data_IF_133490990923
#
_entry.id   IF_133490990923
#
_cell.length_a   1.000
_cell.length_b   1.000
_cell.length_c   1.000
_cell.angle_alpha   90.00
_cell.angle_beta   90.00
_cell.angle_gamma   90.00
#
_symmetry.space_group_name_H-M   'P 1'
#
loop_
_entity.id
_entity.type
_entity.pdbx_description
1 polymer ?
#
# COMPACT_ATOMS: atom_id res chain seq x y z
N UNK A 1 42.15 9.18 19.54
CA UNK A 1 40.40 9.77 19.64
C UNK A 1 40.21 10.62 18.14
N UNK A 2 39.09 10.08 17.54
CA UNK A 2 39.06 10.68 15.99
C UNK A 2 38.75 12.27 16.07
N UNK A 3 39.65 13.10 14.97
CA UNK A 3 39.44 14.59 15.07
C UNK A 3 38.38 14.78 14.56
N UNK A 4 37.42 15.31 15.64
CA UNK A 4 36.08 16.17 14.88
C UNK A 4 35.66 17.01 13.82
N UNK A 5 37.18 17.27 13.13
CA UNK A 5 37.10 17.56 11.58
C UNK A 5 36.79 16.13 10.98
N UNK A 6 37.50 15.07 11.42
CA UNK A 6 37.23 13.81 10.53
C UNK A 6 35.33 13.54 10.56
N UNK A 7 35.47 13.62 12.05
CA UNK A 7 33.76 13.17 11.64
C UNK A 7 32.43 14.11 10.95
N UNK A 8 33.18 14.93 11.46
CA UNK A 8 31.82 16.17 10.40
C UNK A 8 32.04 16.02 8.73
N UNK A 9 33.38 15.56 8.22
CA UNK A 9 33.63 15.87 7.15
C UNK A 9 33.05 14.13 6.40
N UNK A 10 33.26 12.91 7.35
CA UNK A 10 32.47 11.66 6.96
C UNK A 10 30.97 11.91 7.05
N UNK A 11 30.47 12.63 7.94
CA UNK A 11 29.10 13.30 8.11
C UNK A 11 28.75 13.88 6.95
N UNK A 12 29.06 14.97 6.55
CA UNK A 12 28.66 15.88 5.49
C UNK A 12 28.74 14.85 3.85
N UNK A 13 30.00 14.46 3.69
CA UNK A 13 30.57 13.57 2.74
C UNK A 13 28.82 12.56 2.58
N UNK A 14 28.77 11.88 3.64
CA UNK A 14 27.79 10.79 3.69
C UNK A 14 26.37 11.22 3.55
N UNK A 15 26.08 12.49 3.83
CA UNK A 15 24.83 13.47 3.50
C UNK A 15 24.52 13.54 1.84
N UNK A 16 25.93 13.94 1.54
CA UNK A 16 25.55 14.26 -0.08
C UNK A 16 26.02 13.72 -0.81
N UNK A 17 26.40 12.46 -0.64
CA UNK A 17 26.74 11.01 -1.23
C UNK A 17 25.54 10.52 -1.06
N UNK A 18 24.79 10.41 0.01
CA UNK A 18 23.55 9.71 0.17
C UNK A 18 22.11 10.65 -0.50
N UNK A 19 22.47 11.64 -0.86
CA UNK A 19 21.64 12.63 -1.58
C UNK A 19 21.64 12.43 -3.31
N UNK A 20 22.57 12.30 -3.65
CA UNK A 20 23.84 12.05 -4.95
C UNK A 20 22.81 10.95 -5.46
N UNK A 21 23.31 9.92 -4.72
CA UNK A 21 23.02 8.56 -4.83
C UNK A 21 21.32 8.32 -4.56
N UNK A 22 20.61 9.10 -3.86
CA UNK A 22 19.07 9.52 -4.03
C UNK A 22 18.25 9.81 -5.20
N UNK A 23 19.33 11.16 -6.08
CA UNK A 23 19.02 11.66 -7.31
C UNK A 23 19.15 10.51 -8.23
N UNK A 24 20.44 9.75 -8.51
CA UNK A 24 20.94 8.89 -9.57
C UNK A 24 19.93 7.59 -9.02
N UNK A 25 19.78 7.27 -7.95
CA UNK A 25 18.82 5.92 -7.67
C UNK A 25 17.49 6.95 -7.77
N UNK A 26 16.61 7.57 -7.88
CA UNK A 26 15.28 8.34 -8.04
C UNK A 26 15.58 8.10 -10.17
N UNK A 27 16.12 8.86 -10.62
CA UNK A 27 16.23 8.53 -12.64
C UNK A 27 16.51 6.93 -12.62
N UNK A 28 17.31 6.44 -11.90
CA UNK A 28 17.60 4.67 -12.24
C UNK A 28 15.94 4.28 -11.93
N UNK A 29 15.73 4.05 -11.13
CA UNK A 29 14.91 3.32 -10.82
C UNK A 29 12.99 4.23 -11.32
N UNK A 30 13.45 5.44 -11.69
CA UNK A 30 12.17 5.67 -12.45
C UNK A 30 12.54 5.13 -14.07
N UNK A 31 13.20 4.76 -14.66
CA UNK A 31 13.34 4.02 -15.93
C UNK A 31 13.47 2.84 -15.33
N UNK A 32 13.60 1.82 -14.10
CA UNK A 32 13.40 1.00 -13.72
C UNK A 32 12.04 0.67 -14.02
N UNK A 33 11.30 1.22 -13.06
CA UNK A 33 10.11 1.53 -12.81
C UNK A 33 9.06 1.74 -14.13
N UNK A 34 9.52 2.19 -14.90
CA UNK A 34 9.06 2.65 -16.32
C UNK A 34 9.35 0.84 -17.28
N UNK A 35 10.37 0.89 -17.25
CA UNK A 35 10.68 -1.13 -17.78
C UNK A 35 10.11 -1.70 -17.30
N UNK A 36 9.81 -1.94 -15.76
CA UNK A 36 9.42 -2.91 -14.88
C UNK A 36 8.10 -2.68 -15.31
N UNK A 37 7.12 -1.81 -15.33
CA UNK A 37 5.90 -1.78 -15.81
C UNK A 37 5.51 -2.46 -17.31
N UNK A 38 6.47 -1.84 -18.28
CA UNK A 38 6.13 -2.54 -19.64
C UNK A 38 7.03 -3.58 -19.61
N UNK A 39 7.99 -4.41 -18.65
CA UNK A 39 7.99 -6.06 -18.96
C UNK A 39 7.13 -6.67 -17.94
N UNK A 40 6.27 -6.07 -16.93
CA UNK A 40 5.72 -6.60 -15.88
C UNK A 40 4.20 -6.87 -16.91
N UNK A 41 4.01 -6.16 -17.96
CA UNK A 41 2.99 -6.27 -18.91
C UNK A 41 2.86 -7.00 -19.66
N UNK A 42 4.13 -7.90 -19.92
CA UNK A 42 4.40 -9.02 -20.97
C UNK A 42 4.30 -10.54 -19.86
N UNK A 43 3.91 -10.34 -18.59
CA UNK A 43 4.07 -11.40 -17.26
C UNK A 43 2.78 -11.19 -16.74
N UNK A 44 2.24 -10.87 -17.27
CA UNK A 44 1.14 -10.45 -16.20
C UNK A 44 -0.04 -11.72 -15.78
N UNK A 45 0.11 -12.77 -17.06
CA UNK A 45 -0.92 -13.80 -16.61
C UNK A 45 -0.46 -14.94 -16.05
N UNK A 46 -1.36 -16.00 -15.71
CA UNK A 46 -1.60 -16.92 -13.98
C UNK A 46 -0.48 -17.14 -13.41
N UNK A 47 -1.24 -17.25 -11.73
CA UNK A 47 -0.88 -17.29 -10.93
C UNK A 47 0.04 -19.14 -10.57
N UNK A 48 1.56 -18.99 -10.50
CA UNK A 48 1.50 -20.22 -10.29
C UNK A 48 1.32 -21.22 -9.33
N UNK A 49 0.95 -20.91 -8.41
CA UNK A 49 0.28 -21.96 -7.13
C UNK A 49 -1.16 -21.51 -6.62
N UNK A 50 -2.10 -22.75 -7.21
CA UNK A 50 -3.64 -22.86 -6.25
C UNK A 50 -3.31 -23.92 -5.23
N UNK A 51 -3.00 -23.75 -4.42
CA UNK A 51 -3.10 -24.60 -3.06
C UNK A 51 -2.92 -23.79 -1.70
N UNK A 52 -4.06 -23.69 -0.82
CA UNK A 52 -4.49 -23.11 0.14
C UNK A 52 -3.52 -22.82 1.23
N UNK A 53 -2.06 -22.54 1.27
CA UNK A 53 -1.31 -22.54 2.42
C UNK A 53 -0.28 -21.13 1.62
N UNK A 54 -0.27 -20.97 0.44
CA UNK A 54 0.01 -19.82 0.39
C UNK A 54 -0.85 -18.66 -0.42
N UNK A 55 -0.08 -16.96 -0.03
CA UNK A 55 -1.05 -15.58 -1.05
C UNK A 55 -0.31 -16.44 -2.47
N UNK A 56 -1.44 -16.42 -3.35
CA UNK A 56 -1.34 -16.29 -4.99
C UNK A 56 -0.30 -15.39 -5.36
N UNK A 57 1.03 -15.94 -5.27
CA UNK A 57 2.26 -14.82 -5.90
C UNK A 57 1.80 -15.46 -7.75
N UNK A 58 1.69 -13.57 -7.86
CA UNK A 58 1.87 -13.43 -9.33
C UNK A 58 3.32 -14.10 -10.04
N UNK A 59 3.67 -14.46 -10.88
CA UNK A 59 4.38 -14.92 -12.00
C UNK A 59 5.67 -14.57 -11.85
N UNK A 60 5.46 -12.88 -12.35
CA UNK A 60 6.37 -11.91 -11.91
C UNK A 60 7.07 -11.43 -10.66
N UNK A 61 5.94 -11.82 -9.61
CA UNK A 61 6.86 -11.47 -8.03
C UNK A 61 7.27 -12.50 -8.03
N UNK A 62 6.90 -14.44 -8.24
CA UNK A 62 7.67 -14.80 -8.32
C UNK A 62 9.15 -14.69 -8.81
N UNK A 63 9.41 -14.64 -10.14
CA UNK A 63 10.51 -14.27 -10.86
C UNK A 63 11.16 -13.31 -9.95
N UNK A 64 10.74 -12.22 -9.69
CA UNK A 64 11.52 -11.12 -8.46
C UNK A 64 11.95 -11.94 -7.51
N UNK A 65 11.19 -12.37 -6.61
CA UNK A 65 11.58 -13.43 -5.33
C UNK A 65 13.07 -14.29 -5.70
N UNK A 66 12.40 -15.04 -6.85
CA UNK A 66 13.62 -15.66 -7.36
C UNK A 66 14.77 -15.30 -7.93
N UNK A 67 14.79 -13.76 -8.51
CA UNK A 67 15.94 -13.55 -8.90
C UNK A 67 16.51 -12.60 -7.45
N UNK A 68 15.98 -11.98 -6.89
CA UNK A 68 16.37 -11.52 -5.46
C UNK A 68 16.90 -12.96 -4.81
N UNK A 69 16.61 -13.60 -4.06
CA UNK A 69 17.57 -14.57 -3.61
C UNK A 69 18.50 -14.57 -4.16
N UNK A 70 18.57 -15.39 -5.53
CA UNK A 70 19.83 -15.63 -6.26
C UNK A 70 21.02 -14.79 -6.29
N UNK A 71 20.53 -13.48 -6.21
CA UNK A 71 21.42 -12.37 -5.90
C UNK A 71 22.48 -12.56 -4.76
N UNK A 72 21.30 -12.69 -3.45
CA UNK A 72 21.87 -13.02 -1.95
C UNK A 72 22.73 -14.38 -1.84
N UNK A 73 22.13 -15.49 -2.49
CA UNK A 73 23.19 -16.33 -2.69
C UNK A 73 24.40 -16.50 -3.34
N UNK A 74 24.06 -15.70 -4.51
CA UNK A 74 25.37 -15.51 -4.94
C UNK A 74 26.31 -14.53 -4.75
N UNK A 75 26.05 -13.28 -4.00
CA UNK A 75 26.81 -12.56 -2.72
C UNK A 75 27.43 -12.93 -2.06
N UNK A 76 26.66 -13.84 -1.45
CA UNK A 76 26.95 -14.91 0.37
C UNK A 76 27.85 -15.99 -0.64
N UNK A 77 27.77 -16.57 -1.64
CA UNK A 77 28.69 -18.13 -1.73
C UNK A 77 29.68 -17.48 -3.03
N UNK A 78 29.62 -16.60 -3.30
CA UNK A 78 30.53 -16.82 -5.00
C UNK A 78 31.93 -16.78 -4.68
N UNK A 79 32.59 -17.57 -5.25
CA UNK A 79 34.61 -17.68 -4.75
C UNK A 79 34.49 -17.62 -3.38
N UNK A 80 33.80 -18.13 -2.41
CA UNK A 80 33.76 -18.56 -0.80
C UNK A 80 34.94 -19.71 -0.57
N UNK A 81 35.64 -19.85 0.12
CA UNK A 81 36.60 -21.26 0.16
C UNK A 81 36.11 -21.98 1.66
N UNK A 82 36.22 -20.57 2.62
CA UNK A 82 36.07 -20.53 4.09
C UNK A 82 35.01 -20.18 4.91
N UNK A 83 35.10 -20.64 5.81
CA UNK A 83 33.44 -20.53 6.59
C UNK A 83 33.68 -18.81 7.05
N UNK A 84 34.91 -18.23 7.71
CA UNK A 84 34.83 -17.04 7.89
C UNK A 84 34.88 -16.08 7.10
N UNK A 85 35.47 -16.36 5.97
CA UNK A 85 34.62 -15.23 4.72
C UNK A 85 33.56 -15.60 4.57
N UNK A 86 32.42 -16.55 4.96
CA UNK A 86 31.58 -17.00 4.50
C UNK A 86 30.22 -15.42 5.58
N UNK A 87 30.82 -16.42 6.70
CA UNK A 87 30.59 -15.15 7.86
C UNK A 87 30.35 -13.31 7.73
N UNK A 88 31.86 -13.43 7.41
CA UNK A 88 32.37 -11.36 7.44
C UNK A 88 31.08 -10.99 5.97
N UNK A 89 30.89 -11.94 5.07
CA UNK A 89 29.97 -11.78 3.70
C UNK A 89 28.50 -11.27 4.14
N UNK A 90 28.30 -12.90 4.75
CA UNK A 90 26.65 -12.86 5.85
C UNK A 90 26.36 -11.41 6.16
N UNK A 91 27.39 -10.76 7.13
CA UNK A 91 27.36 -9.72 7.94
C UNK A 91 26.98 -8.65 7.20
N UNK A 92 27.90 -8.29 5.78
CA UNK A 92 27.52 -7.23 4.44
C UNK A 92 26.59 -7.21 3.94
N UNK A 93 26.01 -8.71 3.32
CA UNK A 93 24.68 -8.80 2.65
C UNK A 93 23.67 -8.24 3.64
N UNK A 94 23.81 -9.07 4.97
CA UNK A 94 22.09 -9.04 5.92
C UNK A 94 22.42 -7.49 6.16
N UNK A 95 23.20 -6.83 6.09
CA UNK A 95 23.26 -5.14 6.42
C UNK A 95 22.42 -4.45 5.20
N UNK A 96 22.78 -4.68 3.85
CA UNK A 96 22.02 -4.36 2.91
C UNK A 96 20.52 -4.91 2.78
N UNK A 97 20.27 -5.81 3.26
CA UNK A 97 19.03 -6.57 3.72
C UNK A 97 17.94 -5.47 4.48
N UNK A 98 18.78 -5.29 5.87
CA UNK A 98 18.27 -4.82 6.48
C UNK A 98 18.04 -3.26 6.35
N UNK A 99 18.94 -2.73 5.47
CA UNK A 99 18.33 -1.41 4.99
C UNK A 99 17.51 -1.45 4.25
N UNK A 100 17.19 -1.96 3.11
CA UNK A 100 15.67 -2.61 2.54
C UNK A 100 14.55 -2.51 3.70
N UNK A 101 15.01 -3.48 4.08
CA UNK A 101 13.65 -3.89 4.93
C UNK A 101 13.34 -2.47 6.20
N UNK A 102 14.26 -1.75 6.58
CA UNK A 102 14.10 -0.44 7.82
C UNK A 102 13.12 0.62 6.51
N UNK A 103 13.68 0.77 5.57
CA UNK A 103 12.92 1.17 4.59
C UNK A 103 11.45 1.01 4.11
N UNK A 104 11.32 -0.27 4.67
CA UNK A 104 9.84 -0.77 4.38
C UNK A 104 8.85 -0.33 5.13
N UNK A 105 8.21 0.66 6.01
CA UNK A 105 7.90 1.16 7.37
C UNK A 105 5.94 1.14 6.28
N UNK A 106 5.09 1.21 7.16
CA UNK A 106 3.75 1.07 7.18
C UNK A 106 3.39 2.49 5.99
N UNK A 107 4.10 4.01 7.03
CA UNK A 107 4.01 4.95 5.78
C UNK A 107 5.27 5.64 5.70
N UNK A 108 5.36 5.28 3.98
CA UNK A 108 6.65 5.36 3.22
C UNK A 108 6.44 6.50 2.31
N UNK A 109 6.98 7.72 2.03
CA UNK A 109 7.08 8.38 0.95
C UNK A 109 7.79 7.63 -0.13
N UNK A 110 8.42 6.62 0.35
CA UNK A 110 9.31 6.53 -1.62
C UNK A 110 8.15 5.70 -2.01
N UNK A 111 7.39 5.27 -1.60
CA UNK A 111 6.10 3.73 -2.25
C UNK A 111 5.55 5.02 -2.95
N UNK A 112 4.72 6.07 -2.40
CA UNK A 112 4.40 6.80 -3.55
C UNK A 112 4.92 7.89 -4.07
N UNK A 113 6.24 8.33 -3.76
CA UNK A 113 7.30 9.21 -4.46
C UNK A 113 7.73 7.88 -6.01
N UNK A 114 7.89 6.85 -6.05
CA UNK A 114 7.92 6.03 -7.13
C UNK A 114 7.28 5.32 -7.41
N UNK A 115 5.91 5.59 -6.76
CA UNK A 115 4.85 4.52 -7.61
C UNK A 115 4.73 3.42 -7.70
N UNK A 116 5.61 2.90 -6.25
CA UNK A 116 5.27 1.35 -6.21
C UNK A 116 3.98 0.95 -5.75
N UNK A 117 3.30 -0.16 -5.86
CA UNK A 117 2.49 -0.85 -5.50
C UNK A 117 2.72 -0.90 -4.12
N UNK A 118 1.88 -1.04 -3.05
CA UNK A 118 1.63 -0.99 -1.70
C UNK A 118 2.14 -3.08 -1.39
N UNK A 119 1.26 -3.78 -2.47
CA UNK A 119 1.62 -5.25 -2.57
C UNK A 119 3.30 -5.56 -2.79
N UNK A 120 3.88 -4.90 -4.00
CA UNK A 120 5.29 -5.21 -3.86
C UNK A 120 5.64 -4.62 -2.93
N UNK A 121 5.67 -3.08 -2.29
CA UNK A 121 5.95 -3.34 -1.03
C UNK A 121 6.16 -3.80 0.03
N UNK A 122 5.56 -4.19 0.64
CA UNK A 122 5.12 -5.35 1.85
C UNK A 122 5.53 -6.49 1.50
N UNK A 123 5.55 -6.97 -0.04
CA UNK A 123 6.45 -8.40 -0.46
C UNK A 123 8.36 -8.42 -0.23
N UNK A 124 8.59 -7.21 -0.57
CA UNK A 124 9.83 -6.53 -0.63
C UNK A 124 10.08 -6.71 1.05
N UNK A 125 9.64 -5.97 1.78
CA UNK A 125 9.98 -5.42 3.19
C UNK A 125 9.85 -7.09 3.69
N UNK A 126 9.09 -7.75 3.76
CA UNK A 126 8.80 -9.45 4.38
C UNK A 126 10.09 -10.04 4.20
N UNK A 127 10.46 -10.13 2.35
CA UNK A 127 11.05 -10.96 2.46
C UNK A 127 12.92 -10.51 2.72
N UNK A 128 13.25 -9.24 2.29
CA UNK A 128 14.56 -8.71 2.86
C UNK A 128 14.43 -9.00 4.24
N UNK A 129 13.35 -8.49 4.84
CA UNK A 129 13.41 -8.11 6.56
C UNK A 129 13.96 -10.21 6.55
N UNK A 130 13.29 -11.45 6.34
CA UNK A 130 13.61 -12.90 6.20
C UNK A 130 15.01 -13.14 5.92
N UNK A 131 14.98 -12.57 4.76
CA UNK A 131 16.88 -12.87 4.26
C UNK A 131 17.77 -12.53 4.87
N UNK A 132 17.72 -11.22 5.55
CA UNK A 132 18.76 -10.36 6.61
C UNK A 132 18.68 -11.14 7.79
N UNK A 133 17.64 -11.65 8.19
CA UNK A 133 17.65 -12.09 9.74
C UNK A 133 18.32 -13.87 9.60
N UNK A 134 18.21 -14.52 8.14
CA UNK A 134 18.96 -15.60 8.28
C UNK A 134 20.50 -15.38 7.65
N UNK A 135 20.71 -14.43 7.38
CA UNK A 135 21.94 -13.97 6.76
C UNK A 135 22.99 -13.16 8.48
N UNK A 136 22.08 -12.53 8.95
CA UNK A 136 22.48 -12.57 10.32
C UNK A 136 22.65 -13.24 11.35
N UNK A 137 21.83 -14.74 11.21
CA UNK A 137 22.38 -15.97 12.21
C UNK A 137 23.71 -16.46 11.39
N UNK A 138 23.12 -16.41 10.35
CA UNK A 138 24.70 -17.61 9.69
C UNK A 138 26.11 -16.89 9.60
N UNK A 139 25.70 -15.49 10.31
CA UNK A 139 27.19 -13.99 10.25
C UNK A 139 27.52 -14.64 11.64
N UNK A 140 26.74 -15.38 12.81
CA UNK A 140 27.42 -15.98 13.92
C UNK A 140 27.20 -14.68 15.15
N UNK A 141 27.52 -13.64 14.64
CA UNK A 141 27.90 -12.44 15.62
C UNK A 141 26.63 -12.29 16.21
N UNK A 142 26.36 -13.11 17.29
CA UNK A 142 25.01 -12.30 18.26
C UNK A 142 23.76 -12.10 17.52
N UNK A 143 23.33 -13.14 16.87
CA UNK A 143 22.02 -12.88 16.59
C UNK A 143 21.26 -12.38 17.32
N UNK A 144 21.09 -11.12 17.45
CA UNK A 144 20.68 -10.73 18.70
C UNK A 144 19.02 -11.38 18.97
N UNK A 145 18.84 -11.76 20.65
CA UNK A 145 17.74 -12.42 20.97
C UNK A 145 16.23 -11.38 20.52
N UNK A 146 16.44 -10.00 19.76
CA UNK A 146 15.36 -9.39 19.30
C UNK A 146 15.42 -9.64 17.76
N UNK A 147 16.54 -10.05 16.98
CA UNK A 147 16.89 -10.41 15.37
C UNK A 147 16.08 -11.69 14.95
N UNK A 148 16.73 -12.84 16.41
CA UNK A 148 15.90 -14.39 16.39
C UNK A 148 13.66 -13.88 16.60
N UNK A 149 13.88 -13.30 17.12
CA UNK A 149 12.30 -13.11 18.01
C UNK A 149 11.42 -12.07 16.52
N UNK A 150 12.29 -11.47 16.02
CA UNK A 150 11.36 -10.39 14.99
C UNK A 150 11.37 -11.65 14.19
N UNK A 151 12.37 -12.78 13.82
CA UNK A 151 12.09 -13.48 12.72
C UNK A 151 11.14 -14.80 12.86
N UNK A 152 11.19 -14.83 13.72
CA UNK A 152 10.14 -16.17 14.51
C UNK A 152 8.79 -15.33 14.53
N UNK A 153 8.46 -14.21 15.04
CA UNK A 153 7.55 -13.44 15.23
C UNK A 153 7.22 -13.51 13.42
N UNK A 154 7.32 -12.97 12.39
CA UNK A 154 7.05 -12.66 11.22
C UNK A 154 6.91 -13.85 10.46
N UNK A 155 6.88 -15.00 10.70
CA UNK A 155 6.52 -16.78 10.58
C UNK A 155 4.96 -16.61 10.65
N UNK A 156 4.22 -16.99 9.66
CA UNK A 156 2.90 -17.12 9.04
C UNK A 156 2.07 -17.65 10.61
N UNK A 157 2.38 -18.36 11.13
CA UNK A 157 1.76 -19.60 12.56
C UNK A 157 1.79 -18.39 13.70
N UNK A 158 3.09 -17.97 13.84
CA UNK A 158 3.49 -17.01 15.06
C UNK A 158 2.43 -15.43 14.76
N UNK A 159 2.88 -15.25 13.67
CA UNK A 159 2.06 -13.95 13.46
C UNK A 159 0.65 -14.40 13.76
N UNK A 160 0.16 -15.72 13.37
CA UNK A 160 -1.10 -15.40 13.12
C UNK A 160 -1.63 -15.99 14.86
N UNK A 161 -0.92 -16.87 15.16
CA UNK A 161 -1.34 -16.64 17.00
C UNK A 161 -1.21 -15.07 17.68
N UNK A 162 -0.41 -14.06 17.43
CA UNK A 162 -0.10 -12.79 18.15
C UNK A 162 -1.27 -11.94 17.63
N UNK A 163 -1.87 -11.79 16.54
CA UNK A 163 -2.99 -11.58 16.28
C UNK A 163 -3.04 -9.70 16.09
N UNK A 164 -3.84 -9.05 16.86
CA UNK A 164 -3.64 -8.48 16.91
C UNK A 164 -2.48 -6.83 17.52
N UNK A 165 -1.84 -7.91 18.24
CA UNK A 165 0.02 -7.57 18.37
C UNK A 165 1.03 -7.50 17.90
N UNK A 166 1.11 -8.09 16.80
CA UNK A 166 2.07 -8.72 16.04
C UNK A 166 2.46 -6.97 15.66
N UNK A 167 1.83 -6.23 15.54
CA UNK A 167 2.51 -4.59 15.26
C UNK A 167 3.17 -4.37 16.13
N UNK A 168 2.88 -4.16 17.40
CA UNK A 168 3.36 -3.86 18.96
C UNK A 168 4.83 -4.00 19.09
N UNK A 169 4.30 -6.17 19.17
CA UNK A 169 5.45 -6.50 19.35
C UNK A 169 6.63 -6.46 18.14
N UNK A 170 6.50 -6.46 17.02
CA UNK A 170 7.45 -5.90 15.71
C UNK A 170 7.81 -4.65 16.00
N UNK A 171 7.49 -3.07 16.29
CA UNK A 171 7.84 -2.46 16.59
C UNK A 171 8.82 -2.15 17.22
N UNK A 172 8.77 -3.13 18.60
CA UNK A 172 9.47 -3.17 20.11
C UNK A 172 10.81 -3.98 19.85
N UNK A 173 10.68 -5.19 18.65
CA UNK A 173 11.79 -5.78 18.58
C UNK A 173 12.74 -5.48 17.47
N UNK A 174 11.91 -4.33 16.74
CA UNK A 174 12.86 -3.60 15.35
C UNK A 174 13.35 -2.43 16.59
N UNK A 175 13.21 -1.42 17.44
CA UNK A 175 14.22 -0.99 17.98
C UNK A 175 14.94 -1.31 18.49
N UNK A 176 14.96 -2.12 19.18
CA UNK A 176 15.79 -3.11 19.99
C UNK A 176 17.04 -3.87 18.81
N UNK A 177 16.87 -4.49 17.95
CA UNK A 177 17.73 -4.88 16.71
C UNK A 177 18.23 -3.93 16.12
N UNK A 178 17.53 -2.14 15.85
CA UNK A 178 17.79 -1.43 15.48
C UNK A 178 19.17 -0.85 16.34
N UNK A 179 18.82 -1.05 17.56
CA UNK A 179 19.53 0.22 18.41
C UNK A 179 21.01 -0.89 18.89
N UNK A 180 20.81 -2.57 18.74
CA UNK A 180 21.92 -3.74 18.74
C UNK A 180 23.02 -3.34 17.85
N UNK A 181 22.18 -2.95 16.41
CA UNK A 181 23.08 -3.38 15.33
C UNK A 181 24.20 -1.92 15.20
N UNK A 182 23.31 -0.66 16.15
CA UNK A 182 24.33 0.23 15.77
C UNK A 182 25.17 0.21 16.92
N UNK A 183 25.07 -0.28 18.12
CA UNK A 183 25.89 -0.70 19.15
C UNK A 183 27.32 -1.29 18.68
N UNK A 184 26.73 -2.79 18.15
CA UNK A 184 27.57 -3.64 17.16
C UNK A 184 28.42 -2.93 16.28
N UNK A 185 28.03 -2.24 15.63
CA UNK A 185 28.73 -1.48 14.20
C UNK A 185 30.13 -0.17 15.00
N UNK A 186 29.48 0.47 15.87
CA UNK A 186 30.08 1.01 16.86
C UNK A 186 31.55 0.92 17.24
N UNK A 187 31.34 -0.86 18.24
CA UNK A 187 32.41 -1.04 19.15
C UNK A 187 33.18 -2.39 18.03
N UNK A 188 32.30 -2.88 16.85
CA UNK A 188 33.34 -4.22 16.10
C UNK A 188 33.69 -3.86 14.81
N UNK A 189 33.33 -3.12 14.19
CA UNK A 189 32.59 -3.03 12.47
C UNK A 189 34.36 -2.26 12.03
N UNK A 190 34.22 -2.36 10.81
CA UNK A 190 35.01 -1.96 10.00
C UNK A 190 34.44 -1.06 9.40
N UNK A 191 35.16 0.11 8.95
CA UNK A 191 34.47 2.11 8.13
C UNK A 191 33.73 1.35 7.44
N UNK A 192 34.21 0.31 6.34
CA UNK A 192 32.81 0.66 5.50
C UNK A 192 31.60 -0.20 5.71
N UNK A 193 31.62 -1.08 7.36
CA UNK A 193 30.66 -1.50 7.86
C UNK A 193 29.88 -0.68 8.41
N UNK A 194 30.37 0.32 8.85
CA UNK A 194 29.64 1.42 10.05
C UNK A 194 29.29 2.63 8.47
N UNK A 195 29.55 2.63 7.85
CA UNK A 195 29.08 3.83 6.45
C UNK A 195 27.88 2.83 6.16
N UNK A 196 27.83 2.01 5.76
CA UNK A 196 26.36 0.97 5.43
C UNK A 196 25.33 1.04 6.49
N UNK A 197 25.83 0.66 7.77
CA UNK A 197 24.96 0.88 8.75
C UNK A 197 24.09 2.24 9.37
N UNK A 198 25.32 3.20 9.42
CA UNK A 198 25.11 4.29 9.88
C UNK A 198 24.50 5.24 8.71
N UNK A 199 24.61 5.09 7.54
CA UNK A 199 24.14 5.76 6.22
C UNK A 199 22.32 5.13 5.66
N UNK A 200 22.26 3.64 6.27
CA UNK A 200 21.20 3.40 6.54
C UNK A 200 19.88 3.90 7.56
N UNK A 201 20.77 4.03 8.81
CA UNK A 201 20.35 4.94 9.55
C UNK A 201 20.05 6.56 9.31
N UNK A 202 20.89 7.18 8.24
CA UNK A 202 20.61 8.15 7.74
C UNK A 202 19.58 8.31 6.66
N UNK A 203 19.62 7.57 6.04
CA UNK A 203 18.06 7.75 5.26
C UNK A 203 16.80 7.18 5.87
N UNK A 204 17.34 6.37 6.91
CA UNK A 204 15.53 5.77 7.44
C UNK A 204 14.84 7.16 8.68
N UNK A 205 16.35 7.97 9.03
CA UNK A 205 15.62 9.14 9.60
C UNK A 205 15.46 9.97 8.72
N UNK A 206 15.72 10.65 7.95
CA UNK A 206 15.40 10.99 6.87
C UNK A 206 14.02 11.11 5.92
N UNK A 207 13.54 9.92 5.69
CA UNK A 207 12.33 9.25 5.87
C UNK A 207 11.47 9.46 6.55
N UNK A 208 11.45 9.46 7.81
CA UNK A 208 10.51 9.96 8.75
C UNK A 208 10.56 11.11 9.49
N UNK A 209 12.02 12.12 9.03
CA UNK A 209 11.48 13.37 8.87
C UNK A 209 10.61 13.79 8.06
N UNK A 210 10.98 13.03 6.61
CA UNK A 210 9.77 13.98 5.60
C UNK A 210 8.37 13.33 6.53
N UNK A 211 8.30 12.64 6.79
CA UNK A 211 6.71 12.25 7.34
C UNK A 211 6.39 13.23 8.21
N UNK A 212 7.27 13.77 9.43
CA UNK A 212 7.17 14.68 10.29
C UNK A 212 6.96 15.84 9.79
N UNK A 213 7.52 16.71 8.85
CA UNK A 213 7.46 17.89 7.95
C UNK A 213 6.69 17.67 7.32
N UNK A 214 6.03 16.59 6.28
CA UNK A 214 5.06 16.68 5.37
C UNK A 214 3.80 17.39 6.33
N UNK A 215 3.44 18.54 5.58
CA UNK A 215 2.02 18.97 6.29
C UNK A 215 0.88 17.62 6.69
N UNK A 216 1.28 17.88 7.72
CA UNK A 216 -0.32 16.94 8.02
C UNK A 216 -1.53 17.75 8.22
N UNK A 217 -2.51 17.16 7.26
CA UNK A 217 -3.87 17.90 6.91
C UNK A 217 -4.72 17.81 8.28
N UNK A 218 -4.97 18.32 8.78
CA UNK A 218 -6.24 18.76 10.47
C UNK A 218 -7.74 18.44 9.63
N UNK A 219 -7.99 17.71 10.21
CA UNK A 219 -9.47 17.47 10.00
C UNK A 219 -11.11 17.52 11.21
N UNK A 220 -11.98 17.62 11.10
CA UNK A 220 -13.26 17.87 12.29
C UNK A 220 -13.93 16.81 11.39
N UNK A 221 -14.28 16.13 12.17
CA UNK A 221 -14.98 14.70 12.13
C UNK A 221 -16.37 15.64 12.02
N UNK A 222 -17.49 15.78 10.83
CA UNK A 222 -18.84 16.50 10.92
C UNK A 222 -19.59 15.57 10.78
N UNK A 223 -19.68 14.29 10.97
CA UNK A 223 -20.65 13.43 10.75
C UNK A 223 -20.41 11.86 10.69
N UNK A 224 -21.48 11.02 10.87
CA UNK A 224 -21.13 9.46 11.31
C UNK A 224 -22.76 8.98 10.29
N UNK A 225 -22.56 9.74 9.04
CA UNK A 225 -23.83 8.67 8.34
C UNK A 225 -24.10 7.18 8.24
N UNK A 226 -24.83 6.92 9.02
CA UNK A 226 -25.19 5.41 9.45
C UNK A 226 -23.78 4.37 9.35
N UNK A 227 -24.12 3.08 9.01
CA UNK A 227 -23.32 2.15 8.88
C UNK A 227 -24.45 0.74 9.53
N UNK A 228 -24.18 -0.48 9.05
CA UNK A 228 -24.64 -1.77 10.09
C UNK A 228 -23.64 -1.55 11.70
N UNK A 229 -23.77 -2.10 12.72
CA UNK A 229 -23.62 -3.03 13.99
C UNK A 229 -21.83 -3.23 13.40
N UNK A 230 -21.95 -3.48 12.91
CA UNK A 230 -19.88 -4.14 12.26
C UNK A 230 -19.67 -2.75 11.56
N UNK A 231 -19.69 -1.58 10.85
CA UNK A 231 -18.99 -0.98 9.93
C UNK A 231 -19.74 0.50 10.27
N UNK A 232 -19.34 1.68 10.24
CA UNK A 232 -19.52 3.32 10.12
C UNK A 232 -18.50 4.05 9.06
N UNK A 233 -19.49 4.18 8.50
CA UNK A 233 -19.00 5.84 7.41
C UNK A 233 -19.14 7.04 8.56
N UNK A 234 -17.73 7.94 8.27
CA UNK A 234 -17.67 9.03 8.71
C UNK A 234 -17.25 9.96 7.98
N UNK A 235 -17.56 11.46 8.11
CA UNK A 235 -17.28 12.89 7.45
C UNK A 235 -16.61 13.02 7.99
N UNK A 236 -15.38 13.84 7.05
CA UNK A 236 -14.30 14.94 7.69
C UNK A 236 -14.15 16.23 7.34
N UNK A 237 -14.14 17.29 7.59
CA UNK A 237 -13.85 18.48 7.07
C UNK A 237 -12.03 18.55 6.86
N UNK A 238 -11.26 18.44 6.24
CA UNK A 238 -10.20 19.12 6.37
C UNK A 238 -9.97 20.60 6.77
N UNK A 239 -9.27 21.24 6.69
CA UNK A 239 -8.93 22.83 7.37
C UNK A 239 -8.67 23.56 6.20
N UNK A 240 -8.09 22.46 5.42
CA UNK A 240 -7.36 22.96 3.94
C UNK A 240 -8.55 22.17 2.65
N UNK A 241 -8.29 22.64 1.35
CA UNK A 241 -8.90 21.74 -0.15
C UNK A 241 -7.54 20.60 -0.08
N UNK A 242 -7.48 19.80 0.07
CA UNK A 242 -6.41 18.34 -0.06
C UNK A 242 -6.76 18.27 -1.84
N UNK A 243 -5.92 17.85 -2.76
CA UNK A 243 -5.86 17.13 -3.91
C UNK A 243 -5.72 16.05 -3.23
N UNK A 244 -6.87 15.10 -4.13
CA UNK A 244 -7.14 13.73 -3.91
C UNK A 244 -7.56 13.19 -5.38
N UNK A 245 -7.27 11.52 -5.41
CA UNK A 245 -7.91 11.11 -6.75
C UNK A 245 -8.74 10.04 -6.61
N UNK A 246 -9.43 8.93 -7.10
CA UNK A 246 -9.91 7.93 -7.15
C UNK A 246 -9.17 6.64 -6.62
N UNK A 247 -10.00 6.00 -5.56
CA UNK A 247 -8.51 4.83 -5.15
C UNK A 247 -7.89 5.37 -4.33
N UNK A 248 -7.50 6.52 -4.20
CA UNK A 248 -6.63 6.95 -3.07
C UNK A 248 -6.87 6.88 -1.65
N UNK A 249 -5.74 6.80 -0.61
CA UNK A 249 -5.99 6.32 0.79
C UNK A 249 -5.79 7.02 1.61
N UNK A 250 -6.11 7.61 2.77
CA UNK A 250 -5.15 8.52 3.94
C UNK A 250 -4.95 7.70 4.72
N UNK A 251 -3.67 7.47 5.75
CA UNK A 251 -3.11 7.64 7.23
C UNK A 251 -3.79 8.50 7.89
N UNK A 252 -4.85 7.97 8.80
CA UNK A 252 -5.58 8.27 9.74
C UNK A 252 -5.36 8.67 11.31
N UNK A 253 -4.99 9.59 11.95
CA UNK A 253 -4.19 9.11 13.07
C UNK A 253 -5.45 10.01 14.06
N UNK A 254 -5.24 9.76 15.80
CA UNK A 254 -5.87 10.39 16.89
C UNK A 254 -5.14 10.79 17.47
N UNK A 255 -4.73 12.31 17.60
CA UNK A 255 -4.29 12.81 18.47
C UNK A 255 -4.37 12.78 20.56
N UNK A 256 -5.41 12.17 20.62
CA UNK A 256 -5.73 11.83 21.55
C UNK A 256 -5.54 10.25 22.71
N UNK A 257 -4.53 9.81 21.83
CA UNK A 257 -4.44 8.26 21.83
C UNK A 257 -2.89 8.61 22.53
N UNK A 258 -2.49 7.44 23.02
CA UNK A 258 -1.00 7.41 23.71
C UNK A 258 -0.31 7.39 22.44
N UNK A 259 1.52 7.61 22.57
CA UNK A 259 1.92 7.79 21.09
C UNK A 259 2.51 6.75 21.07
N UNK A 260 2.46 5.82 20.63
CA UNK A 260 1.71 4.58 19.72
C UNK A 260 1.49 5.02 18.53
N UNK A 261 0.10 5.82 19.06
CA UNK A 261 -0.85 6.02 17.80
C UNK A 261 -0.94 7.52 17.36
N UNK A 262 0.33 7.70 17.52
CA UNK A 262 1.22 9.23 16.22
C UNK A 262 2.12 8.54 15.69
N UNK A 263 2.34 7.40 15.83
CA UNK A 263 3.67 6.68 14.79
C UNK A 263 2.61 5.16 13.81
N UNK A 264 1.42 5.15 14.51
CA UNK A 264 0.65 4.31 13.70
C UNK A 264 -0.44 4.90 13.14
N UNK A 265 -0.34 5.09 11.76
CA UNK A 265 -1.51 5.53 11.19
C UNK A 265 -2.68 4.80 10.86
N UNK A 266 -3.45 4.90 10.61
CA UNK A 266 -4.71 3.52 9.96
C UNK A 266 -5.00 4.00 8.68
N UNK A 267 -4.78 3.14 8.02
CA UNK A 267 -5.11 3.33 6.66
C UNK A 267 -6.71 3.16 5.99
N UNK A 268 -7.09 4.22 5.79
CA UNK A 268 -8.74 4.36 5.03
C UNK A 268 -8.76 4.95 3.78
N UNK A 269 -9.39 4.51 3.41
CA UNK A 269 -9.85 4.59 1.57
C UNK A 269 -10.37 5.75 1.75
N UNK A 270 -10.35 6.49 0.77
CA UNK A 270 -11.61 7.70 0.32
C UNK A 270 -12.38 7.18 -0.06
N UNK A 271 -13.76 7.24 0.11
CA UNK A 271 -15.09 6.28 0.20
C UNK A 271 -15.81 7.15 -0.96
N UNK A 272 -15.61 8.09 -0.53
CA UNK A 272 -16.41 9.52 -1.50
C UNK A 272 -15.87 11.05 -1.23
N UNK A 273 -15.92 11.69 -2.05
CA UNK A 273 -15.53 13.10 -1.38
C UNK A 273 -16.49 14.14 -3.24
N UNK A 274 -16.63 15.19 -2.04
CA UNK A 274 -17.23 16.59 -2.83
C UNK A 274 -16.04 17.28 -3.72
N UNK A 275 -15.59 16.75 -4.39
CA UNK A 275 -14.73 17.50 -5.14
C UNK A 275 -15.63 17.79 -6.47
N UNK A 276 -15.44 19.28 -6.96
CA UNK A 276 -15.35 19.55 -8.16
C UNK A 276 -14.41 18.68 -9.14
N UNK A 277 -14.39 18.67 -10.24
CA UNK A 277 -14.02 18.04 -11.17
C UNK A 277 -12.37 18.78 -11.29
N UNK A 278 -12.27 19.58 -10.23
CA UNK A 278 -10.49 19.78 -10.05
C UNK A 278 -9.84 18.85 -8.70
N UNK A 279 -10.39 18.39 -8.55
CA UNK A 279 -9.97 17.04 -7.49
C UNK A 279 -9.55 17.55 -6.21
N UNK A 280 -9.56 18.78 -5.94
CA UNK A 280 -9.50 19.86 -4.50
C UNK A 280 -10.86 19.73 -3.69
N UNK A 281 -10.61 18.90 -2.38
CA UNK A 281 -11.92 18.95 -1.62
C UNK A 281 -11.64 19.21 0.06
N UNK A 282 -12.23 19.97 0.45
CA UNK A 282 -12.30 19.50 1.73
C UNK A 282 -12.66 18.74 2.55
N UNK A 283 -14.00 17.77 1.84
CA UNK A 283 -15.19 17.37 2.32
C UNK A 283 -14.97 15.98 2.03
N UNK A 284 -14.35 14.82 2.89
CA UNK A 284 -13.99 13.36 2.91
C UNK A 284 -14.31 12.45 3.39
N UNK A 285 -15.41 11.47 2.91
CA UNK A 285 -15.66 10.73 3.56
C UNK A 285 -14.90 8.96 3.64
N UNK A 286 -14.86 8.46 4.32
CA UNK A 286 -13.85 6.97 5.29
C UNK A 286 -15.16 6.09 5.57
N UNK A 287 -15.07 4.56 4.96
CA UNK A 287 -15.66 3.53 5.52
C UNK A 287 -14.71 2.47 6.65
N UNK A 288 -14.75 2.32 7.67
CA UNK A 288 -13.86 1.61 8.81
C UNK A 288 -14.76 1.10 9.46
N UNK A 289 -14.69 -0.07 9.87
CA UNK A 289 -15.06 -1.47 11.04
C UNK A 289 -15.14 -0.57 12.16
N UNK A 290 -16.26 -1.03 13.21
CA UNK A 290 -16.30 -1.06 14.49
C UNK A 290 -15.00 -1.68 15.21
N UNK A 291 -15.10 -2.59 15.24
CA UNK A 291 -14.03 -3.45 15.81
C UNK A 291 -12.58 -2.33 15.74
N UNK A 292 -12.23 -1.77 15.15
CA UNK A 292 -11.00 -1.27 15.04
C UNK A 292 -10.79 -0.33 15.54
N UNK A 293 -11.74 0.07 16.41
CA UNK A 293 -11.30 1.29 17.74
C UNK A 293 -12.23 2.75 17.49
N UNK A 294 -13.45 2.55 16.77
CA UNK A 294 -14.15 3.82 16.40
C UNK A 294 -14.99 4.10 17.72
N UNK A 295 -14.42 3.59 19.12
CA UNK A 295 -14.56 4.06 19.94
C UNK A 295 -14.10 5.92 19.73
N UNK A 296 -12.71 5.65 19.53
CA UNK A 296 -11.97 7.20 18.90
C UNK A 296 -12.69 7.53 17.83
N UNK A 297 -13.32 7.71 17.24
CA UNK A 297 -14.09 8.75 16.24
C UNK A 297 -15.45 9.15 16.92
N UNK A 298 -15.75 8.40 17.55
CA UNK A 298 -16.92 9.00 18.52
C UNK A 298 -16.85 10.21 19.51
N UNK A 299 -15.64 9.95 19.93
CA UNK A 299 -15.24 11.21 21.06
C UNK A 299 -13.74 12.08 20.07
N UNK A 300 -13.29 11.27 19.04
CA UNK A 300 -12.05 12.56 18.14
C UNK A 300 -13.06 13.49 17.78
N UNK A 301 -13.23 14.89 17.96
CA UNK A 301 -13.84 16.08 17.37
C UNK A 301 -12.84 16.51 16.42
N UNK A 302 -11.38 15.92 16.78
CA UNK A 302 -10.34 16.08 15.60
C UNK A 302 -9.09 15.17 15.39
N UNK A 303 -8.89 15.23 13.81
CA UNK A 303 -8.00 14.19 13.77
C UNK A 303 -7.01 14.54 12.47
N UNK A 304 -5.88 13.29 12.30
CA UNK A 304 -4.54 13.87 11.82
C UNK A 304 -4.64 13.69 10.01
N UNK A 305 -4.37 13.80 9.27
CA UNK A 305 -4.82 13.17 7.79
C UNK A 305 -3.27 13.27 7.39
N UNK A 306 -2.59 12.20 6.58
CA UNK A 306 -1.49 12.08 5.66
C UNK A 306 -2.05 11.27 4.78
N UNK A 307 -1.30 11.84 3.85
CA UNK A 307 -1.64 11.77 2.46
C UNK A 307 -2.28 12.82 1.12
N UNK A 308 -2.63 12.78 0.38
CA UNK A 308 -3.12 10.87 -0.08
C UNK A 308 -2.27 10.37 -0.43
N UNK A 309 -2.65 9.09 -0.53
CA UNK A 309 -1.82 7.80 -1.33
C UNK A 309 -2.12 6.69 -2.20
N UNK A 310 -1.16 6.21 -2.83
CA UNK A 310 -1.87 5.19 -3.43
C UNK A 310 -1.97 5.42 -5.30
N UNK A 311 -2.01 4.38 -6.23
CA UNK A 311 -1.80 4.44 -7.51
C UNK A 311 -2.72 5.35 -8.14
N UNK A 312 -3.06 5.99 -9.00
CA UNK A 312 -3.98 6.05 -10.19
C UNK A 312 -4.04 5.52 -11.34
N UNK A 313 -5.07 4.53 -11.25
CA UNK A 313 -5.08 3.73 -12.22
C UNK A 313 -5.45 4.11 -14.07
N UNK A 314 -5.65 5.55 -14.05
CA UNK A 314 -5.97 6.07 -15.20
C UNK A 314 -7.28 5.15 -15.62
N UNK A 315 -8.26 4.64 -14.83
CA UNK A 315 -9.88 3.85 -15.71
C UNK A 315 -9.71 4.37 -17.20
N UNK A 316 -10.35 5.81 -17.52
CA UNK A 316 -10.43 6.38 -18.24
C UNK A 316 -9.84 6.32 -19.82
N UNK A 317 -8.78 5.51 -19.94
CA UNK A 317 -7.90 5.05 -21.10
C UNK A 317 -9.14 3.89 -21.27
N UNK A 318 -9.33 3.18 -20.88
CA UNK A 318 -10.44 1.79 -20.72
C UNK A 318 -11.62 2.04 -21.51
N UNK A 319 -11.78 1.08 -22.56
CA UNK A 319 -12.93 1.70 -22.97
C UNK A 319 -14.11 1.06 -22.20
N UNK A 320 -13.64 -0.24 -21.81
CA UNK A 320 -14.33 -1.26 -20.97
C UNK A 320 -13.75 -1.09 -19.53
N UNK A 321 -14.70 -1.70 -18.39
CA UNK A 321 -14.14 -1.29 -16.75
C UNK A 321 -15.29 -2.21 -16.03
N UNK A 322 -14.36 -3.44 -16.05
CA UNK A 322 -15.04 -4.02 -14.96
C UNK A 322 -14.53 -3.57 -13.14
N UNK A 323 -15.49 -3.30 -12.33
CA UNK A 323 -14.74 -3.03 -11.20
C UNK A 323 -15.61 -4.04 -10.18
N UNK A 324 -14.38 -4.70 -9.38
CA UNK A 324 -15.24 -5.70 -8.52
C UNK A 324 -14.10 -5.72 -7.28
N UNK A 325 -15.81 -5.89 -6.56
CA UNK A 325 -14.90 -5.30 -5.00
C UNK A 325 -15.74 -6.55 -4.36
N UNK A 326 -15.20 -6.93 -2.98
CA UNK A 326 -15.82 -7.85 -1.93
C UNK A 326 -15.88 -6.63 -0.56
N UNK A 327 -17.24 -7.21 0.12
CA UNK A 327 -17.04 -6.68 1.61
C UNK A 327 -16.66 -5.06 1.61
N UNK A 328 -16.26 -4.59 2.36
CA UNK A 328 -15.31 -3.18 2.42
C UNK A 328 -14.80 -2.82 1.30
N UNK A 329 -13.89 -3.75 0.72
CA UNK A 329 -13.27 -3.63 -0.75
C UNK A 329 -13.94 -2.61 -1.45
N UNK A 330 -15.57 -2.05 -1.43
CA UNK A 330 -16.28 -0.94 -1.92
C UNK A 330 -15.51 0.10 -2.08
N UNK A 331 -15.07 0.52 -0.75
CA UNK A 331 -14.74 1.68 -0.43
C UNK A 331 -13.37 2.18 -1.17
N UNK A 332 -12.63 1.15 -1.88
CA UNK A 332 -11.71 1.42 -3.10
C UNK A 332 -12.11 1.21 -4.32
N UNK A 333 -13.30 0.95 -5.06
CA UNK A 333 -13.18 0.73 -5.62
C UNK A 333 -14.51 1.69 -6.30
N UNK A 334 -15.13 2.32 -5.41
CA UNK A 334 -16.84 3.18 -5.87
C UNK A 334 -16.10 4.13 -5.77
N UNK A 335 -15.08 4.71 -5.30
CA UNK A 335 -14.84 6.36 -5.76
C UNK A 335 -14.33 6.43 -7.30
N UNK A 336 -13.80 5.19 -7.89
CA UNK A 336 -13.08 5.42 -9.15
C UNK A 336 -14.76 5.22 -10.06
N UNK A 337 -16.19 4.59 -10.02
CA UNK A 337 -17.25 5.03 -10.68
C UNK A 337 -17.66 6.25 -10.77
N UNK A 338 -17.72 6.98 -9.30
CA UNK A 338 -18.61 7.92 -9.29
C UNK A 338 -17.57 8.99 -9.61
N UNK A 339 -15.82 9.12 -10.13
CA UNK A 339 -15.12 9.82 -10.41
C UNK A 339 -15.67 9.99 -12.10
N UNK A 340 -15.54 8.56 -12.89
CA UNK A 340 -15.86 8.32 -14.17
C UNK A 340 -17.41 9.02 -14.57
N UNK A 341 -18.28 8.19 -13.82
CA UNK A 341 -19.53 9.19 -14.00
C UNK A 341 -20.11 10.77 -13.88
N UNK A 342 -18.68 11.28 -13.04
CA UNK A 342 -18.87 12.92 -12.85
C UNK A 342 -18.61 13.49 -14.09
N UNK A 343 -17.30 12.99 -14.94
CA UNK A 343 -16.46 13.02 -15.79
C UNK A 343 -18.06 12.98 -16.83
N UNK A 344 -18.06 12.20 -16.83
CA UNK A 344 -19.20 11.43 -18.09
C UNK A 344 -20.52 12.59 -18.32
N UNK A 345 -21.04 12.91 -17.07
CA UNK A 345 -21.87 14.01 -16.64
C UNK A 345 -21.78 15.49 -17.07
N UNK A 346 -20.34 15.38 -16.57
CA UNK A 346 -20.01 16.94 -17.12
C UNK A 346 -19.63 16.73 -18.45
N UNK A 347 -19.39 15.87 -19.85
CA UNK A 347 -19.24 15.86 -21.13
C UNK A 347 -20.33 16.29 -21.75
N UNK A 348 -21.25 15.33 -21.12
CA UNK A 348 -22.51 15.52 -21.36
C UNK A 348 -23.42 16.56 -21.24
N UNK A 349 -23.10 17.68 -19.91
CA UNK A 349 -23.98 18.69 -19.84
C UNK A 349 -23.02 19.33 -20.82
N UNK A 350 -21.59 19.77 -20.68
CA UNK A 350 -21.15 20.50 -22.16
C UNK A 350 -21.47 20.43 -23.42
N UNK A 351 -21.70 18.88 -23.50
CA UNK A 351 -22.37 18.83 -25.27
C UNK A 351 -24.01 19.25 -25.36
N UNK A 352 -25.12 19.12 -24.24
CA UNK A 352 -26.36 19.59 -23.98
C UNK A 352 -26.16 21.28 -24.01
N UNK A 353 -25.42 22.06 -23.62
CA UNK A 353 -25.03 23.36 -23.74
C UNK A 353 -24.83 23.55 -25.35
N UNK A 354 -23.35 22.87 -25.94
CA UNK A 354 -23.00 23.21 -27.08
C UNK A 354 -23.84 22.91 -28.11
N UNK A 355 -25.39 22.03 -27.85
CA UNK A 355 -25.99 21.96 -28.79
C UNK A 355 -26.95 22.51 -28.92
N UNK A 356 -27.04 23.90 -27.94
CA UNK A 356 -28.11 24.84 -27.44
C UNK A 356 -27.01 26.31 -28.04
N UNK A 357 -26.10 26.31 -27.64
CA UNK A 357 -25.10 27.32 -28.09
C UNK A 357 -23.62 26.74 -29.15
N UNK A 358 -23.89 27.41 -30.58
CA UNK A 358 -22.90 27.11 -31.31
C UNK A 358 -21.52 26.95 -30.83
N UNK A 359 -20.94 27.35 -30.45
CA UNK A 359 -19.36 27.87 -30.12
C UNK A 359 -19.28 27.66 -28.42
N UNK A 360 -19.44 26.72 -27.77
CA UNK A 360 -18.50 26.83 -26.25
C UNK A 360 -17.03 26.14 -26.29
N UNK A 361 -16.85 26.66 -26.02
CA UNK A 361 -14.89 26.91 -25.79
C UNK A 361 -14.98 25.92 -24.24
N UNK A 362 -15.95 25.08 -23.98
CA UNK A 362 -15.79 24.70 -22.17
C UNK A 362 -14.75 23.20 -22.22
N UNK A 363 -13.89 22.65 -21.50
CA UNK A 363 -13.39 21.65 -21.36
C UNK A 363 -14.46 20.37 -21.59
N UNK A 364 -13.91 19.61 -22.56
CA UNK A 364 -14.41 18.17 -22.40
C UNK A 364 -13.67 17.27 -21.96
N UNK A 365 -13.73 16.04 -20.76
CA UNK A 365 -12.85 15.29 -20.90
C UNK A 365 -11.97 13.87 -21.69
N UNK A 366 -13.02 13.98 -22.40
CA UNK A 366 -13.36 12.75 -23.79
C UNK A 366 -12.78 11.24 -23.07
N UNK A 367 -13.06 10.72 -22.05
CA UNK A 367 -13.03 9.68 -21.69
C UNK A 367 -13.13 8.48 -22.87
N UNK A 368 -12.50 7.40 -22.73
CA UNK A 368 -12.45 6.35 -23.88
C UNK A 368 -13.55 5.32 -22.93
N UNK A 369 -13.58 5.14 -21.76
CA UNK A 369 -14.30 4.66 -21.18
C UNK A 369 -15.68 4.76 -21.41
N UNK A 370 -16.51 3.77 -22.20
CA UNK A 370 -17.99 3.70 -22.76
C UNK A 370 -19.09 2.89 -21.76
N UNK A 371 -17.97 1.59 -21.10
CA UNK A 371 -18.79 0.67 -20.55
C UNK A 371 -18.09 0.89 -19.12
N UNK A 372 -19.06 0.77 -17.70
CA UNK A 372 -18.46 0.49 -16.51
C UNK A 372 -19.36 -0.67 -15.83
N UNK A 373 -19.04 -1.46 -15.38
CA UNK A 373 -19.31 -3.07 -14.68
C UNK A 373 -19.34 -2.94 -13.46
N UNK A 374 -20.07 -3.00 -12.26
CA UNK A 374 -20.07 -2.49 -10.80
C UNK A 374 -20.39 -3.91 -10.28
N UNK A 375 -19.40 -4.78 -10.19
CA UNK A 375 -19.90 -5.88 -8.80
C UNK A 375 -19.17 -6.42 -8.00
N UNK A 376 -20.41 -6.01 -7.18
CA UNK A 376 -19.80 -6.19 -5.59
C UNK A 376 -20.52 -7.27 -4.69
N UNK A 377 -19.86 -7.91 -3.91
CA UNK A 377 -20.17 -9.12 -3.20
C UNK A 377 -20.06 -8.67 -1.69
N UNK A 378 -21.37 -8.84 -1.44
CA UNK A 378 -21.47 -8.95 0.10
C UNK A 378 -21.38 -10.13 1.16
N UNK A 379 -20.29 -9.96 2.32
CA UNK A 379 -20.31 -11.08 2.55
C UNK A 379 -21.74 -11.36 4.14
N UNK A 380 -22.63 -9.99 4.03
CA UNK A 380 -23.85 -9.78 4.57
C UNK A 380 -24.69 -8.69 4.34
N UNK A 381 -25.74 -8.83 3.67
CA UNK A 381 -27.14 -8.30 3.20
C UNK A 381 -26.76 -6.95 3.75
N UNK A 382 -26.64 -6.75 5.35
CA UNK A 382 -26.70 -5.32 6.03
C UNK A 382 -25.07 -4.25 5.81
N UNK A 383 -24.65 -4.96 4.68
CA UNK A 383 -23.48 -3.99 3.84
C UNK A 383 -24.00 -3.04 2.80
N UNK A 384 -24.86 -3.22 2.06
CA UNK A 384 -25.88 -2.80 1.76
C UNK A 384 -26.00 -1.21 2.00
N UNK A 385 -26.29 -0.98 3.30
CA UNK A 385 -26.33 0.27 3.71
C UNK A 385 -25.10 1.11 3.85
N UNK A 386 -24.05 0.66 3.89
CA UNK A 386 -22.86 1.37 3.77
C UNK A 386 -22.21 3.01 2.89
N UNK A 387 -23.00 2.06 1.69
CA UNK A 387 -22.38 2.89 0.30
C UNK A 387 -23.63 3.36 -0.05
N UNK A 388 -25.25 3.14 0.02
CA UNK A 388 -26.32 3.62 -0.54
C UNK A 388 -26.77 4.76 -0.68
N UNK A 389 -25.63 5.75 -0.06
CA UNK A 389 -25.89 7.61 -0.65
C UNK A 389 -24.88 7.44 -2.37
N UNK A 390 -23.87 6.42 -1.75
CA UNK A 390 -23.21 6.51 -3.03
C UNK A 390 -23.60 6.08 -4.37
N UNK A 391 -24.10 5.06 -4.40
CA UNK A 391 -24.96 4.11 -5.14
C UNK A 391 -26.16 5.03 -5.75
N UNK A 392 -26.61 5.49 -4.76
CA UNK A 392 -27.76 6.51 -5.65
C UNK A 392 -27.59 7.38 -5.94
N UNK A 393 -26.46 8.26 -6.07
CA UNK A 393 -25.28 9.24 -6.31
C UNK A 393 -25.34 8.67 -7.63
N UNK A 394 -24.31 7.68 -8.02
CA UNK A 394 -24.07 6.54 -9.09
C UNK A 394 -25.22 6.62 -10.33
N UNK A 395 -26.42 6.64 -9.90
CA UNK A 395 -27.76 6.46 -10.58
C UNK A 395 -28.47 7.36 -10.77
N UNK A 396 -28.22 8.10 -10.23
CA UNK A 396 -28.58 9.68 -10.61
C UNK A 396 -28.17 10.24 -11.40
N UNK A 397 -26.66 10.32 -11.81
CA UNK A 397 -25.27 10.83 -12.61
C UNK A 397 -25.67 9.77 -13.86
N UNK A 398 -26.35 8.66 -14.07
CA UNK A 398 -26.18 7.49 -15.45
C UNK A 398 -27.68 6.90 -15.11
N UNK A 399 -28.77 8.25 -15.20
CA UNK A 399 -30.20 8.09 -15.56
C UNK A 399 -30.39 7.27 -16.56
N UNK A 400 -29.80 7.17 -17.88
CA UNK A 400 -30.06 6.50 -19.14
C UNK A 400 -29.32 4.70 -19.13
N UNK A 401 -28.71 4.32 -17.77
CA UNK A 401 -27.41 3.03 -17.88
C UNK A 401 -26.67 2.89 -18.58
N UNK A 402 -26.95 4.14 -19.56
CA UNK A 402 -25.65 4.15 -20.65
C UNK A 402 -24.00 3.41 -20.11
N UNK A 403 -23.37 3.97 -19.05
CA UNK A 403 -22.34 3.90 -18.73
C UNK A 403 -21.96 2.48 -17.02
N UNK A 404 -23.11 2.71 -16.47
CA UNK A 404 -22.78 2.08 -15.54
C UNK A 404 -23.63 0.40 -15.43
N UNK A 405 -23.42 -0.86 -14.89
CA UNK A 405 -24.08 -1.40 -14.74
C UNK A 405 -23.90 -2.44 -13.49
N UNK A 406 -24.46 -2.49 -12.62
CA UNK A 406 -24.30 -3.17 -11.36
C UNK A 406 -24.97 -3.99 -11.03
N UNK A 407 -23.92 -5.55 -10.26
CA UNK A 407 -24.40 -6.39 -10.14
C UNK A 407 -23.97 -6.65 -8.72
N UNK A 408 -24.92 -7.13 -7.61
CA UNK A 408 -25.08 -7.61 -6.26
C UNK A 408 -24.47 -9.51 -6.55
N UNK A 409 -23.99 -9.66 -5.81
CA UNK A 409 -23.69 -10.83 -5.50
C UNK A 409 -23.30 -11.88 -4.50
N UNK A 410 -23.96 -13.06 -3.34
CA UNK A 410 -23.56 -13.34 -2.13
C UNK A 410 -22.26 -14.67 -2.44
N UNK A 411 -21.95 -14.72 -3.50
CA UNK A 411 -21.29 -16.34 -3.35
C UNK A 411 -19.35 -15.37 -3.12
N UNK A 412 -18.68 -16.26 -2.10
CA UNK A 412 -17.91 -15.83 -1.53
C UNK A 412 -16.49 -16.24 -2.22
N UNK A 413 -16.60 -17.65 -3.17
CA UNK A 413 -15.62 -17.72 -4.23
C UNK A 413 -15.49 -17.19 -5.64
N UNK A 414 -17.12 -16.41 -5.91
CA UNK A 414 -17.14 -16.09 -7.12
C UNK A 414 -16.47 -15.32 -7.69
N UNK A 415 -15.52 -14.46 -7.24
CA UNK A 415 -14.47 -13.23 -7.68
C UNK A 415 -13.27 -14.37 -7.99
N UNK A 416 -13.08 -15.74 -7.57
CA UNK A 416 -12.37 -16.30 -8.26
C UNK A 416 -12.18 -16.74 -9.24
N UNK A 417 -13.27 -17.44 -9.04
CA UNK A 417 -14.40 -18.22 -10.21
C UNK A 417 -14.93 -17.30 -11.78
N UNK A 418 -14.82 -16.01 -11.09
CA UNK A 418 -14.89 -15.03 -12.91
C UNK A 418 -13.80 -15.21 -12.64
N UNK A 419 -12.61 -14.73 -12.46
CA UNK A 419 -11.70 -14.24 -12.95
C UNK A 419 -10.76 -15.78 -13.67
N UNK A 420 -10.79 -16.98 -12.96
CA UNK A 420 -10.63 -17.91 -14.10
C UNK A 420 -11.71 -18.61 -15.09
N UNK A 421 -12.59 -18.21 -15.33
CA UNK A 421 -13.18 -17.98 -15.98
C UNK A 421 -13.25 -17.13 -17.39
N UNK A 422 -12.95 -16.06 -16.82
CA UNK A 422 -12.48 -15.29 -17.57
C UNK A 422 -10.96 -15.08 -18.04
N UNK A 423 -10.45 -15.84 -17.37
CA UNK A 423 -8.96 -16.12 -18.33
C UNK A 423 -9.59 -17.71 -19.02
N UNK A 424 -10.32 -18.20 -18.54
CA UNK A 424 -10.34 -19.35 -19.42
C UNK A 424 -11.05 -19.62 -20.89
N UNK A 425 -11.67 -18.50 -20.68
CA UNK A 425 -12.84 -17.60 -21.93
C UNK A 425 -12.40 -17.35 -22.63
N UNK A 426 -11.54 -16.29 -22.64
CA UNK A 426 -11.02 -15.00 -23.31
C UNK A 426 -10.14 -15.65 -24.18
N UNK A 427 -10.91 -15.87 -25.54
CA UNK A 427 -10.22 -15.50 -26.44
C UNK A 427 -9.03 -14.76 -27.20
N UNK A 428 -7.48 -14.93 -27.32
CA UNK A 428 -6.29 -14.21 -27.66
C UNK A 428 -6.05 -12.69 -28.04
N UNK A 429 -7.93 -13.04 -28.32
CA UNK A 429 -8.53 -10.99 -29.09
C UNK A 429 -8.55 -10.07 -28.58
N UNK A 430 -8.61 -10.05 -27.72
CA UNK A 430 -8.79 -8.82 -26.56
C UNK A 430 -8.18 -8.69 -25.30
N UNK A 431 -7.48 -7.18 -25.57
CA UNK A 431 -6.44 -7.17 -24.12
C UNK A 431 -6.63 -6.94 -23.26
N UNK A 432 -6.89 -7.84 -22.11
CA UNK A 432 -7.87 -7.93 -20.91
C UNK A 432 -6.85 -6.97 -19.62
N UNK A 433 -6.73 -6.37 -19.21
CA UNK A 433 -5.98 -5.98 -18.10
C UNK A 433 -6.76 -6.28 -16.91
N UNK A 434 -6.19 -6.62 -15.73
CA UNK A 434 -6.55 -6.91 -14.49
C UNK A 434 -5.69 -5.82 -14.13
N UNK A 435 -6.43 -5.18 -12.64
CA UNK A 435 -5.53 -4.49 -11.86
C UNK A 435 -6.16 -4.61 -10.30
N UNK A 436 -5.59 -5.02 -9.55
CA UNK A 436 -5.71 -5.42 -7.75
C UNK A 436 -5.87 -3.38 -7.23
N UNK A 437 -7.00 -3.30 -7.21
CA UNK A 437 -7.15 -1.84 -6.24
C UNK A 437 -6.40 -2.04 -4.70
N UNK A 438 -6.00 -1.16 -4.34
CA UNK A 438 -4.56 -0.93 -3.21
C UNK A 438 -5.08 -1.60 -1.99
N UNK A 439 -6.79 -1.73 -1.92
CA UNK A 439 -7.20 -1.92 -0.32
C UNK A 439 -7.40 -3.40 0.10
N UNK A 440 -6.59 -3.81 0.94
CA UNK A 440 -7.20 -4.67 2.14
C UNK A 440 -7.33 -3.73 3.26
N UNK A 441 -8.67 -3.90 3.82
CA UNK A 441 -9.20 -3.45 5.38
C UNK A 441 -8.53 -4.45 6.67
N UNK A 442 -7.95 -3.72 6.98
CA UNK A 442 -7.21 -4.18 8.42
C UNK A 442 -7.85 -5.07 9.14
N UNK A 443 -7.26 -6.04 9.66
CA UNK A 443 -8.11 -6.97 10.15
C UNK A 443 -8.95 -8.36 9.51
N UNK A 444 -8.78 -7.94 8.12
CA UNK A 444 -9.83 -9.18 7.30
C UNK A 444 -8.57 -10.51 7.27
N UNK A 445 -7.27 -10.64 8.21
CA UNK A 445 -6.33 -11.40 8.20
C UNK A 445 -7.05 -13.40 9.09
N UNK A 446 -8.81 -12.55 9.86
CA UNK A 446 -8.73 -13.73 10.79
C UNK A 446 -10.26 -14.19 10.56
N UNK A 447 -10.99 -14.02 9.54
CA UNK A 447 -11.76 -14.57 9.26
C UNK A 447 -11.25 -16.04 8.78
N UNK A 448 -10.76 -17.12 8.76
CA UNK A 448 -10.67 -18.49 8.66
C UNK A 448 -12.04 -18.75 9.14
N UNK A 449 -13.00 -18.96 8.08
CA UNK A 449 -14.17 -19.94 7.99
C UNK A 449 -13.61 -21.15 8.24
N UNK A 450 -13.50 -21.52 9.81
CA UNK A 450 -13.44 -23.31 9.49
C UNK A 450 -15.27 -23.42 9.83
N UNK A 451 -15.39 -23.94 8.64
CA UNK A 451 -16.93 -25.00 8.40
C UNK A 451 -16.59 -25.46 9.24
N UNK A 452 -17.29 -25.77 10.87
CA UNK A 452 -17.96 -26.26 11.17
C UNK A 452 -19.00 -27.68 10.35
N UNK A 453 -18.39 -28.14 9.68
CA UNK A 453 -19.35 -29.08 9.07
C UNK A 453 -20.13 -29.99 10.47
N UNK A 454 -20.82 -29.88 11.06
CA UNK A 454 -21.52 -30.57 12.08
C UNK A 454 -22.13 -32.17 11.13
N UNK A 455 -21.32 -33.06 11.23
CA UNK A 455 -22.23 -34.38 11.30
C UNK A 455 -23.70 -34.60 11.37
#
# INVERSE_FOLDING_TARGET
MMDASLIYLVVVCSVYATAGLGVLAYIGCRWIAKAARSFSAHFRHAPLTRRGLWRAIARAEALVLLLYTAVNGWALGFSVHDITKLEERAATVASVNFLITFLGGRTNPFTDFFQVSLRTHYLVHHWAGRIGCLEAILHGALAGAALIAIFLSSLWFTRAWQGRWFGRIHVVLYVAAMGGLAYHAYLLATVPFKIVVFGSWGVWTLSHLVIIVRKWTRARVTGVPGGDGAAVQFAVMATHPVRVFPGCYFYVYFPRRPWYSFFHGRRLMLLAFDASLSMKTSDLSFLTLRHDGTSALRDASRILLNGPYGLDIALHEYETVFLVAKGMGIAGVLSHALYIARRKRHDDSVRDEASRLWDSDEFVFRDATRRLILVWFLEHNSQDVWVADQLKLLQEMDKDNGLADGTVCGDTGFVDNIRTSVLENTTAERDITFVEAEFRPQGSEYVNHRMNVAA
#
